data_IF_817584770738
#
_entry.id   IF_817584770738
#
_cell.length_a   1.000
_cell.length_b   1.000
_cell.length_c   1.000
_cell.angle_alpha   90.00
_cell.angle_beta   90.00
_cell.angle_gamma   90.00
#
_symmetry.space_group_name_H-M   'P 1'
#
loop_
_entity.id
_entity.type
_entity.pdbx_description
1 polymer ?
#
# COMPACT_ATOMS: atom_id res chain seq x y z
N UNK A 1 -2.09 -50.57 -15.29
CA UNK A 1 -2.97 -50.16 -15.43
C UNK A 1 -3.62 -49.43 -14.31
N UNK A 2 -3.31 -50.28 -12.94
CA UNK A 2 -3.83 -50.05 -11.48
C UNK A 2 -1.97 -48.63 -11.22
N UNK A 3 -1.38 -48.91 -11.75
CA UNK A 3 0.02 -47.82 -11.45
C UNK A 3 -0.77 -46.89 -11.88
N UNK A 4 -0.98 -46.42 -12.88
CA UNK A 4 -1.22 -45.37 -13.92
C UNK A 4 -2.58 -44.51 -12.69
N UNK A 5 -3.79 -45.46 -12.71
CA UNK A 5 -4.63 -44.72 -11.65
C UNK A 5 -4.42 -43.87 -10.71
N UNK A 6 -3.11 -44.86 -9.98
CA UNK A 6 -3.02 -44.30 -8.57
C UNK A 6 -2.24 -42.69 -9.38
N UNK A 7 -1.23 -42.53 -9.99
CA UNK A 7 -0.76 -41.65 -10.26
C UNK A 7 -1.40 -40.36 -10.92
N UNK A 8 -2.93 -40.89 -11.82
CA UNK A 8 -3.79 -39.84 -11.99
C UNK A 8 -4.50 -38.76 -11.21
N UNK A 9 -4.82 -40.13 -10.03
CA UNK A 9 -5.78 -39.56 -8.73
C UNK A 9 -4.90 -38.72 -7.82
N UNK A 10 -3.52 -38.92 -8.15
CA UNK A 10 -2.66 -37.91 -7.34
C UNK A 10 -2.42 -36.80 -7.65
N UNK A 11 -2.14 -36.86 -8.82
CA UNK A 11 -2.21 -35.67 -9.82
C UNK A 11 -3.37 -34.36 -9.78
N UNK A 12 -4.71 -35.35 -9.47
CA UNK A 12 -5.61 -34.53 -9.40
C UNK A 12 -5.96 -33.88 -8.25
N UNK A 13 -5.71 -34.52 -7.42
CA UNK A 13 -5.59 -34.09 -5.92
C UNK A 13 -4.65 -32.96 -5.64
N UNK A 14 -3.17 -33.10 -6.14
CA UNK A 14 -2.58 -32.14 -6.16
C UNK A 14 -2.84 -30.83 -6.78
N UNK A 15 -3.29 -30.54 -8.12
CA UNK A 15 -3.53 -29.93 -8.46
C UNK A 15 -4.90 -28.82 -8.13
N UNK A 16 -5.76 -29.47 -7.74
CA UNK A 16 -6.86 -29.08 -6.94
C UNK A 16 -6.69 -28.40 -5.76
N UNK A 17 -5.34 -29.11 -4.77
CA UNK A 17 -5.03 -28.00 -3.56
C UNK A 17 -4.20 -26.99 -3.97
N UNK A 18 -3.51 -26.95 -5.19
CA UNK A 18 -2.93 -25.52 -5.36
C UNK A 18 -3.82 -24.59 -5.73
N UNK A 19 -5.05 -24.98 -6.54
CA UNK A 19 -5.55 -24.08 -6.97
C UNK A 19 -6.79 -23.77 -5.74
N UNK A 20 -6.99 -24.24 -4.81
CA UNK A 20 -7.69 -23.75 -3.71
C UNK A 20 -6.80 -22.84 -2.50
N UNK A 21 -5.39 -23.42 -2.74
CA UNK A 21 -4.54 -21.84 -1.88
C UNK A 21 -4.13 -20.93 -2.92
N UNK A 22 -4.66 -20.84 -3.98
CA UNK A 22 -4.27 -19.56 -4.91
C UNK A 22 -5.37 -18.90 -4.60
N UNK A 23 -6.74 -19.33 -4.64
CA UNK A 23 -8.05 -18.65 -4.49
C UNK A 23 -7.70 -18.15 -3.38
N UNK A 24 -7.87 -19.06 -2.49
CA UNK A 24 -7.69 -18.58 -1.05
C UNK A 24 -6.88 -17.31 -0.81
N UNK A 25 -5.12 -17.33 -0.84
CA UNK A 25 -4.54 -16.48 -0.75
C UNK A 25 -5.16 -15.09 -1.61
N UNK A 26 -5.45 -15.60 -2.90
CA UNK A 26 -6.58 -13.95 -3.06
C UNK A 26 -7.41 -13.53 -2.33
N UNK A 27 -8.13 -14.51 -1.71
CA UNK A 27 -9.30 -14.03 -1.33
C UNK A 27 -9.12 -13.21 0.21
N UNK A 28 -7.92 -13.88 1.07
CA UNK A 28 -7.71 -13.53 2.27
C UNK A 28 -6.48 -12.29 2.00
N UNK A 29 -5.63 -11.98 1.11
CA UNK A 29 -4.64 -11.32 0.84
C UNK A 29 -5.06 -9.91 -0.06
N UNK A 30 -6.45 -10.16 -0.29
CA UNK A 30 -6.42 -9.08 -1.16
C UNK A 30 -6.52 -7.70 -0.20
N UNK A 31 -5.37 -7.00 -0.86
CA UNK A 31 -4.46 -5.66 -0.51
C UNK A 31 -5.97 -4.69 -0.72
N UNK A 32 -6.46 -3.89 0.52
CA UNK A 32 -7.37 -3.19 0.18
C UNK A 32 -7.88 -2.54 -0.91
N UNK A 33 -8.99 -2.20 -1.28
CA UNK A 33 -9.12 -1.23 -2.70
C UNK A 33 -7.92 -0.30 -2.78
N UNK A 34 -7.78 0.09 -3.56
CA UNK A 34 -7.02 1.25 -4.18
C UNK A 34 -7.81 2.64 -3.95
N UNK A 35 -7.59 3.73 -3.37
CA UNK A 35 -8.47 4.66 -3.62
C UNK A 35 -9.11 5.55 -4.40
N UNK A 36 -9.86 4.80 -6.08
CA UNK A 36 -10.58 4.72 -6.82
C UNK A 36 -11.61 4.69 -6.02
N UNK A 37 -11.80 2.95 -5.00
CA UNK A 37 -12.55 1.94 -5.25
C UNK A 37 -13.01 2.29 -3.67
N UNK A 38 -12.89 3.01 -2.53
CA UNK A 38 -13.22 2.69 -1.20
C UNK A 38 -13.43 4.18 -0.90
N UNK A 39 -14.04 4.09 0.41
CA UNK A 39 -14.29 5.41 0.51
C UNK A 39 -13.60 6.18 1.34
N UNK A 40 -12.75 6.71 0.11
CA UNK A 40 -11.04 7.65 1.22
C UNK A 40 -11.14 9.18 0.69
N UNK A 41 -11.12 9.65 1.12
CA UNK A 41 -11.08 10.99 0.87
C UNK A 41 -9.16 11.45 1.03
N UNK A 42 -9.36 12.39 0.04
CA UNK A 42 -7.79 12.70 0.03
C UNK A 42 -7.18 13.82 0.77
N UNK A 43 -6.27 14.09 0.99
CA UNK A 43 -5.79 15.25 1.87
C UNK A 43 -4.44 15.72 0.95
N UNK A 44 -3.26 14.68 0.61
CA UNK A 44 -2.44 15.74 0.07
C UNK A 44 -2.02 14.91 -1.36
N UNK A 45 -2.00 15.25 -2.17
CA UNK A 45 -1.24 15.04 -3.43
C UNK A 45 0.56 15.59 -3.57
N UNK A 46 0.99 14.35 -4.33
CA UNK A 46 2.40 14.79 -4.23
C UNK A 46 3.41 13.99 -5.63
N UNK A 47 3.36 15.05 -6.61
CA UNK A 47 4.17 14.89 -7.75
C UNK A 47 5.23 14.91 -7.60
N UNK A 48 5.81 13.81 -8.83
CA UNK A 48 7.59 13.86 -8.55
C UNK A 48 7.80 14.34 -10.25
N UNK A 49 8.49 15.63 -9.98
CA UNK A 49 9.06 16.77 -10.87
C UNK A 49 10.02 16.06 -12.13
N UNK A 50 10.38 14.53 -12.30
CA UNK A 50 11.23 14.22 -13.21
C UNK A 50 10.77 12.79 -13.32
N UNK A 51 10.29 11.97 -12.54
CA UNK A 51 9.49 10.82 -12.60
C UNK A 51 8.01 10.87 -12.86
N UNK A 52 7.52 9.54 -13.28
CA UNK A 52 6.01 9.36 -13.58
C UNK A 52 5.55 8.83 -12.40
N UNK A 53 5.11 9.27 -11.19
CA UNK A 53 5.33 9.11 -10.21
C UNK A 53 4.39 9.85 -9.12
N UNK A 54 3.03 9.67 -8.74
CA UNK A 54 2.43 10.25 -7.86
C UNK A 54 2.00 9.64 -6.26
N UNK A 55 2.06 10.60 -5.22
CA UNK A 55 2.30 10.16 -3.87
C UNK A 55 0.83 10.27 -3.36
N UNK A 56 0.07 9.93 -2.72
CA UNK A 56 -1.24 10.36 -2.41
C UNK A 56 -1.68 10.05 -1.23
N UNK A 57 -1.71 10.70 -0.05
CA UNK A 57 -2.08 10.70 1.61
C UNK A 57 -3.91 10.23 1.09
N UNK A 58 -4.06 9.64 1.72
CA UNK A 58 -5.60 9.36 2.05
C UNK A 58 -6.28 9.40 3.58
N UNK A 59 -7.31 9.64 4.01
CA UNK A 59 -8.09 9.78 5.08
C UNK A 59 -9.17 8.67 4.71
N UNK A 60 -9.00 7.19 5.11
CA UNK A 60 -10.19 6.16 4.60
C UNK A 60 -11.01 5.66 5.66
N UNK A 61 -12.66 5.07 5.36
CA UNK A 61 -13.22 4.43 6.18
C UNK A 61 -14.01 3.05 5.46
N UNK A 62 -13.59 1.93 6.43
CA UNK A 62 -13.73 1.08 5.44
C UNK A 62 -14.92 0.10 6.50
N UNK A 63 -15.15 -1.49 6.21
CA UNK A 63 -16.45 -1.81 7.26
C UNK A 63 -17.60 -1.63 7.20
N UNK A 64 -18.58 -1.03 6.61
CA UNK A 64 -19.79 -0.70 7.28
C UNK A 64 -19.17 0.72 8.28
N UNK A 65 -18.29 1.60 8.48
CA UNK A 65 -18.01 2.62 9.05
C UNK A 65 -17.25 2.15 10.17
N UNK A 66 -16.85 0.38 10.38
CA UNK A 66 -15.94 -0.06 11.77
C UNK A 66 -14.64 0.39 12.11
N UNK A 67 -13.78 0.91 10.58
CA UNK A 67 -12.74 1.20 10.97
C UNK A 67 -12.50 2.24 9.96
N UNK A 68 -11.51 3.35 10.30
CA UNK A 68 -10.77 4.32 9.89
C UNK A 68 -9.78 4.90 9.92
N UNK A 69 -8.87 5.25 9.35
CA UNK A 69 -7.47 5.46 9.45
C UNK A 69 -6.99 5.90 8.14
N UNK A 70 -5.47 6.49 8.03
CA UNK A 70 -4.97 7.14 7.28
C UNK A 70 -3.76 6.13 6.36
N UNK A 71 -3.91 6.54 4.88
CA UNK A 71 -3.47 5.49 4.06
C UNK A 71 -2.58 6.34 2.92
N UNK A 72 -1.30 5.64 3.25
CA UNK A 72 -0.54 6.03 1.50
C UNK A 72 -0.28 5.59 0.53
N UNK A 73 -0.40 5.78 -0.34
CA UNK A 73 -0.63 5.49 -1.74
C UNK A 73 0.42 6.05 -2.43
N UNK A 74 0.80 4.90 -3.31
CA UNK A 74 1.33 5.86 -4.73
C UNK A 74 0.95 5.25 -6.07
N UNK A 75 0.84 5.92 -6.97
CA UNK A 75 0.41 5.53 -8.06
C UNK A 75 1.31 5.61 -9.43
N UNK A 76 1.97 4.64 -9.90
CA UNK A 76 3.00 4.64 -11.12
C UNK A 76 2.15 4.93 -12.58
N UNK A 77 2.28 6.49 -13.31
CA UNK A 77 1.36 6.83 -14.02
C UNK A 77 1.27 6.17 -15.23
N UNK A 78 2.79 5.03 -15.60
CA UNK A 78 2.69 4.57 -16.78
C UNK A 78 2.15 3.43 -16.88
N UNK A 79 1.89 2.42 -15.61
CA UNK A 79 1.30 1.06 -15.57
C UNK A 79 -0.13 2.08 -14.75
N UNK A 80 -0.51 2.73 -13.97
CA UNK A 80 -1.66 3.50 -14.01
C UNK A 80 -1.75 2.28 -12.54
N UNK A 81 -0.40 1.34 -11.95
CA UNK A 81 -0.44 1.06 -11.03
C UNK A 81 -0.65 1.26 -9.19
N UNK A 82 -1.66 1.08 -8.65
CA UNK A 82 -1.68 1.16 -7.49
C UNK A 82 -0.92 0.63 -6.23
N UNK A 83 0.13 1.16 -5.52
CA UNK A 83 1.07 0.59 -4.50
C UNK A 83 0.50 1.01 -2.88
N UNK A 84 0.17 0.16 -1.84
CA UNK A 84 0.10 0.54 -0.79
C UNK A 84 1.25 1.02 0.32
N UNK A 85 1.30 1.76 0.80
CA UNK A 85 2.92 2.21 1.41
C UNK A 85 2.78 2.11 2.47
N UNK A 86 1.75 2.78 3.06
CA UNK A 86 1.61 2.72 4.97
C UNK A 86 0.15 2.75 4.96
N UNK A 87 -0.56 2.04 6.18
CA UNK A 87 -1.82 2.31 6.76
C UNK A 87 -1.40 2.24 8.24
N UNK A 88 -2.31 3.37 8.79
CA UNK A 88 -2.05 3.95 9.80
C UNK A 88 -3.79 3.95 10.53
N UNK A 89 -4.08 3.41 11.52
CA UNK A 89 -5.32 2.76 12.23
C UNK A 89 -5.95 4.69 13.30
N UNK A 90 -6.61 5.26 12.70
CA UNK A 90 -7.34 6.15 13.60
C UNK A 90 -7.23 5.90 14.80
N UNK A 91 -8.06 4.68 15.47
CA UNK A 91 -8.10 4.11 17.01
C UNK A 91 -6.64 4.11 17.82
N UNK A 92 -5.45 4.05 16.87
CA UNK A 92 -4.12 3.92 17.43
C UNK A 92 -3.39 5.10 17.32
N UNK A 93 -4.28 6.04 16.50
CA UNK A 93 -3.14 7.52 16.69
C UNK A 93 -3.64 8.44 17.84
N UNK A 94 -3.04 9.67 17.98
CA UNK A 94 -3.21 10.69 18.49
C UNK A 94 -4.14 11.27 18.32
N UNK A 95 -5.72 11.97 18.19
CA UNK A 95 -6.71 13.03 18.18
C UNK A 95 -6.06 14.33 17.35
N UNK A 96 -4.75 14.46 18.04
CA UNK A 96 -4.17 15.67 17.03
C UNK A 96 -2.85 15.30 15.92
N UNK A 97 -3.08 13.87 15.46
CA UNK A 97 -2.28 13.29 14.51
C UNK A 97 -2.20 14.01 13.35
N UNK A 98 -1.06 14.65 13.02
CA UNK A 98 -1.16 15.33 11.32
C UNK A 98 0.26 14.63 10.41
N UNK A 99 0.24 13.99 9.86
CA UNK A 99 0.42 13.53 8.67
C UNK A 99 0.55 14.51 7.59
N UNK A 100 2.30 14.67 7.07
CA UNK A 100 2.23 15.39 5.49
C UNK A 100 3.58 14.21 5.06
N UNK A 101 3.03 14.29 3.40
CA UNK A 101 4.23 13.53 2.55
C UNK A 101 5.41 14.89 1.79
N UNK A 102 6.30 14.26 2.01
CA UNK A 102 7.30 15.07 1.34
C UNK A 102 8.27 14.09 0.50
N UNK A 103 9.00 14.98 -0.81
CA UNK A 103 10.53 14.40 -1.41
C UNK A 103 11.42 15.14 -0.46
N UNK A 104 12.09 13.72 0.29
CA UNK A 104 13.23 14.19 1.09
C UNK A 104 14.43 14.67 -0.18
N UNK A 105 14.75 13.74 -0.95
CA UNK A 105 15.52 13.33 -1.99
C UNK A 105 15.01 12.72 -3.16
N UNK A 106 15.51 12.45 -4.94
CA UNK A 106 14.91 12.41 -5.75
C UNK A 106 14.45 11.09 -6.11
N UNK A 107 14.76 10.44 -4.96
CA UNK A 107 14.70 8.68 -4.79
C UNK A 107 13.88 8.55 -3.44
N UNK A 108 13.87 9.37 -2.93
CA UNK A 108 13.13 9.19 -1.17
C UNK A 108 12.16 9.86 -0.83
N UNK A 109 10.67 8.92 -0.48
CA UNK A 109 9.62 9.47 -0.44
C UNK A 109 9.95 9.62 1.46
N UNK A 110 9.11 10.79 1.72
CA UNK A 110 9.22 10.38 3.62
C UNK A 110 7.79 10.90 4.10
N UNK A 111 7.24 10.24 4.51
CA UNK A 111 5.92 10.55 5.44
C UNK A 111 6.24 10.94 7.04
N UNK A 112 6.29 12.14 6.77
CA UNK A 112 6.63 13.24 8.74
C UNK A 112 5.19 13.16 9.49
N UNK A 113 5.03 12.57 10.56
CA UNK A 113 4.33 12.59 11.30
C UNK A 113 4.17 13.37 12.65
N UNK A 114 3.40 13.92 13.23
CA UNK A 114 3.63 14.07 14.55
C UNK A 114 2.82 12.64 15.63
N UNK A 115 3.73 12.92 16.33
CA UNK A 115 2.83 11.48 17.97
C UNK A 115 3.95 10.15 17.42
N UNK A 116 3.44 9.22 18.18
CA UNK A 116 5.06 8.02 18.45
C UNK A 116 4.31 7.24 16.94
N UNK A 117 5.25 6.48 16.05
CA UNK A 117 4.97 5.18 15.23
C UNK A 117 4.51 4.21 15.55
N UNK A 118 3.67 4.21 16.80
CA UNK A 118 2.85 3.24 17.32
C UNK A 118 1.38 3.02 16.47
N UNK A 119 0.95 2.11 15.73
CA UNK A 119 -0.09 1.96 15.08
C UNK A 119 0.08 2.56 13.06
N UNK A 120 1.22 2.78 13.05
CA UNK A 120 1.67 2.59 11.16
C UNK A 120 1.89 1.19 11.32
N UNK A 121 1.34 0.86 10.06
CA UNK A 121 1.69 -0.77 9.36
C UNK A 121 2.18 -0.33 8.18
N UNK A 122 3.49 -0.19 8.14
CA UNK A 122 4.86 -0.27 6.84
C UNK A 122 4.15 -1.34 5.87
N UNK A 123 3.98 -0.64 4.74
CA UNK A 123 3.50 -2.40 3.83
C UNK A 123 4.42 -2.43 3.19
N UNK A 124 5.52 -1.44 3.34
CA UNK A 124 6.70 -2.27 2.44
C UNK A 124 7.82 -0.84 2.77
N UNK A 125 8.75 -1.04 2.66
CA UNK A 125 9.92 0.32 2.91
C UNK A 125 10.57 0.52 2.02
N UNK A 126 10.61 -0.30 0.88
CA UNK A 126 10.92 -0.12 -0.40
C UNK A 126 10.06 -0.59 -1.69
N UNK A 127 10.21 0.48 -3.35
CA UNK A 127 9.04 0.29 -4.06
C UNK A 127 9.57 0.22 -5.35
N UNK A 128 9.47 -0.36 -6.33
CA UNK A 128 9.83 -0.14 -7.73
C UNK A 128 9.11 -0.12 -8.44
N UNK A 129 9.19 1.12 -9.54
CA UNK A 129 8.60 2.07 -10.03
C UNK A 129 8.96 1.61 -11.54
N UNK A 130 8.38 1.52 -12.24
CA UNK A 130 8.65 2.04 -13.93
C UNK A 130 8.99 3.49 -14.10
N UNK A 131 10.22 3.98 -14.76
CA UNK A 131 10.44 5.32 -15.40
C UNK A 131 9.75 5.38 -16.66
N UNK A 132 10.15 6.53 -17.26
CA UNK A 132 10.22 6.62 -18.68
C UNK A 132 10.98 6.53 -19.40
N UNK A 133 12.36 5.61 -19.06
CA UNK A 133 12.64 4.94 -19.98
C UNK A 133 12.65 3.12 -20.11
N UNK A 134 11.73 3.39 -19.52
CA UNK A 134 11.10 1.49 -19.13
C UNK A 134 11.59 0.76 -18.57
N UNK A 135 12.96 0.92 -17.70
CA UNK A 135 13.40 0.31 -16.51
C UNK A 135 12.96 0.39 -15.18
N UNK A 136 12.86 -0.41 -14.03
CA UNK A 136 12.37 -0.30 -13.14
C UNK A 136 13.46 0.36 -12.16
N UNK A 137 13.00 1.17 -11.51
CA UNK A 137 13.80 1.73 -10.26
C UNK A 137 13.26 1.70 -8.94
N UNK A 138 13.67 1.53 -8.22
CA UNK A 138 13.58 1.43 -6.47
C UNK A 138 13.58 2.99 -5.70
N UNK A 139 12.60 3.19 -4.95
CA UNK A 139 12.63 4.30 -4.25
C UNK A 139 12.58 3.51 -3.08
N UNK A 140 13.19 4.78 -2.01
CA UNK A 140 12.97 4.57 -0.30
C UNK A 140 11.59 5.28 -0.11
N UNK A 141 10.37 4.90 1.14
CA UNK A 141 9.88 5.07 1.66
C UNK A 141 9.84 5.01 3.40
N UNK A 142 10.17 6.18 3.83
CA UNK A 142 10.24 6.23 5.43
C UNK A 142 8.93 6.93 6.26
N UNK A 143 8.80 6.30 7.31
CA UNK A 143 8.18 7.65 7.98
C UNK A 143 8.44 8.08 9.56
N UNK A 144 9.00 9.38 9.72
CA UNK A 144 9.66 9.62 10.92
C UNK A 144 8.64 11.00 11.19
N UNK A 145 8.56 11.08 13.05
CA UNK A 145 8.17 11.62 13.75
C UNK A 145 8.91 12.88 13.42
N UNK A 146 7.82 14.17 13.53
CA UNK A 146 8.56 15.17 13.12
C UNK A 146 7.45 16.23 14.25
N UNK A 147 7.76 16.05 15.52
CA UNK A 147 7.03 17.06 16.62
C UNK A 147 6.70 18.71 15.98
N UNK A 148 7.66 19.20 14.79
CA UNK A 148 6.89 20.54 14.82
C UNK A 148 6.03 20.44 13.98
N UNK A 149 5.56 19.36 13.43
CA UNK A 149 4.52 19.55 12.43
C UNK A 149 3.01 19.80 12.22
N UNK A 150 2.46 20.68 11.56
CA UNK A 150 1.71 21.26 11.60
C UNK A 150 0.61 21.34 10.14
N UNK A 151 -0.65 20.74 10.54
CA UNK A 151 -1.77 20.64 9.74
C UNK A 151 -2.45 21.52 9.22
N UNK A 152 -2.77 22.11 8.54
CA UNK A 152 -3.86 23.15 8.01
C UNK A 152 -4.99 22.01 7.77
N UNK A 153 -5.07 21.18 7.80
CA UNK A 153 -6.85 20.43 6.86
C UNK A 153 -7.63 20.52 7.25
#
# INVERSE_FOLDING_TARGET
>A
MWALLKTLLAAIITVTLLFLAVVIYQYTTYAPAPPPQANCQPLQLLTHAQQPIEAHLYRCQRGDQQWSGYEVWLLENVDQHWQRLLTASASELPKTVCMQLVWQRDNVLQLQHTGSNHGYTLSNNQFTYRASDGRKHGMGFSANNNDALSCAW
#
